data_IF_607752532351
#
_entry.id   IF_607752532351
#
_cell.length_a   1.000
_cell.length_b   1.000
_cell.length_c   1.000
_cell.angle_alpha   90.00
_cell.angle_beta   90.00
_cell.angle_gamma   90.00
#
_symmetry.space_group_name_H-M   'P 1'
#
loop_
_entity.id
_entity.type
_entity.pdbx_description
1 polymer ?
#
# COMPACT_ATOMS: atom_id res chain seq x y z
N UNK A 1 21.73 44.62 -55.04
CA UNK A 1 23.50 44.21 -55.64
C UNK A 1 22.88 42.33 -55.62
N UNK A 2 23.39 41.81 -57.02
CA UNK A 2 23.94 40.33 -57.13
C UNK A 2 22.79 39.89 -56.57
N UNK A 3 22.26 38.92 -57.56
CA UNK A 3 22.48 37.67 -57.61
C UNK A 3 22.87 36.29 -57.01
N UNK A 4 22.65 35.17 -56.89
CA UNK A 4 21.97 34.19 -58.53
C UNK A 4 21.12 33.39 -57.85
N UNK A 5 20.38 32.62 -58.97
CA UNK A 5 20.04 31.50 -60.05
C UNK A 5 20.12 30.07 -59.27
N UNK A 6 18.88 29.28 -58.68
CA UNK A 6 18.01 28.44 -59.51
C UNK A 6 18.67 27.49 -60.01
N UNK A 7 17.74 25.97 -58.88
CA UNK A 7 17.41 24.33 -59.43
C UNK A 7 18.76 23.95 -60.13
N UNK A 8 18.79 22.98 -59.52
CA UNK A 8 18.39 21.09 -60.40
C UNK A 8 17.82 20.09 -59.31
N UNK A 9 16.94 19.77 -59.75
CA UNK A 9 16.15 18.71 -59.72
C UNK A 9 16.94 16.99 -59.88
N UNK A 10 16.89 16.06 -59.09
CA UNK A 10 17.40 14.90 -59.25
C UNK A 10 15.88 14.17 -58.79
N UNK A 11 15.50 13.05 -59.30
CA UNK A 11 14.27 12.25 -58.81
C UNK A 11 14.96 10.89 -58.73
N UNK A 12 14.82 10.44 -58.27
CA UNK A 12 14.84 8.73 -58.36
C UNK A 12 13.54 8.03 -57.51
N UNK A 13 13.06 7.18 -58.22
CA UNK A 13 11.80 6.41 -57.76
C UNK A 13 11.77 5.56 -56.87
N UNK A 14 10.89 5.49 -56.20
CA UNK A 14 9.94 4.07 -56.22
C UNK A 14 10.46 2.61 -55.53
N UNK A 15 10.22 2.21 -54.46
CA UNK A 15 9.08 1.23 -54.67
C UNK A 15 8.23 1.27 -53.31
N UNK A 16 7.16 0.74 -53.09
CA UNK A 16 6.15 0.73 -52.89
C UNK A 16 6.44 -0.52 -51.92
N UNK A 17 6.15 -0.34 -50.61
CA UNK A 17 5.88 -1.63 -49.25
C UNK A 17 4.88 -1.05 -48.52
N UNK A 18 3.84 -1.25 -48.89
CA UNK A 18 2.49 -1.61 -47.92
C UNK A 18 2.40 -2.82 -47.15
N UNK A 19 3.09 -2.51 -45.88
CA UNK A 19 2.68 -3.59 -44.59
C UNK A 19 2.16 -2.95 -43.93
N UNK A 20 0.86 -3.03 -43.89
CA UNK A 20 -0.37 -3.18 -42.88
C UNK A 20 0.06 -4.25 -42.18
N UNK A 21 1.15 -4.56 -41.73
CA UNK A 21 1.42 -5.72 -40.28
C UNK A 21 0.53 -5.09 -38.79
N UNK A 22 -0.79 -5.25 -39.04
CA UNK A 22 -1.33 -5.25 -37.85
C UNK A 22 -0.76 -5.62 -36.82
N UNK A 23 0.49 -5.07 -35.79
CA UNK A 23 1.19 -5.91 -34.76
C UNK A 23 -0.46 -6.18 -34.18
N UNK A 24 -0.90 -7.36 -34.08
CA UNK A 24 -1.32 -7.97 -32.33
C UNK A 24 -0.18 -8.57 -31.78
N UNK A 25 -0.48 -6.29 -31.14
CA UNK A 25 0.17 -6.28 -30.01
C UNK A 25 -0.06 -7.93 -29.01
N UNK A 26 1.12 -8.62 -28.50
CA UNK A 26 0.91 -9.35 -27.69
C UNK A 26 -0.19 -8.87 -26.30
N UNK A 27 -1.28 -9.58 -26.07
CA UNK A 27 -1.82 -9.44 -24.84
C UNK A 27 -0.89 -9.78 -23.99
N UNK A 28 -0.46 -8.75 -23.45
CA UNK A 28 0.14 -8.79 -22.45
C UNK A 28 -0.77 -9.13 -21.39
N UNK A 29 -0.87 -10.56 -20.99
CA UNK A 29 -1.83 -10.99 -19.92
C UNK A 29 -1.30 -10.76 -18.79
N UNK A 30 -1.83 -9.57 -18.26
CA UNK A 30 -1.28 -9.11 -17.02
C UNK A 30 -1.86 -10.21 -16.03
N UNK A 31 -0.81 -10.82 -15.41
CA UNK A 31 -0.71 -12.00 -13.69
C UNK A 31 -1.05 -11.46 -13.07
N UNK A 32 -1.93 -10.60 -12.47
CA UNK A 32 -1.98 -10.37 -11.49
C UNK A 32 -1.82 -10.82 -10.44
N UNK A 33 -0.84 -10.54 -10.37
CA UNK A 33 -0.15 -11.33 -8.63
C UNK A 33 -1.27 -11.79 -7.57
N UNK A 34 -0.99 -13.00 -6.90
CA UNK A 34 -1.75 -13.57 -6.15
C UNK A 34 -1.37 -12.27 -4.74
N UNK A 35 -2.33 -11.91 -3.69
CA UNK A 35 -2.39 -11.18 -3.01
C UNK A 35 -1.88 -11.73 -1.89
N UNK A 36 -0.46 -11.46 -1.05
CA UNK A 36 0.30 -12.48 -0.18
C UNK A 36 -0.35 -11.38 1.33
N UNK A 37 -1.40 -12.19 1.85
CA UNK A 37 -1.89 -12.07 3.51
C UNK A 37 -1.01 -11.77 4.30
N UNK A 38 0.23 -12.51 4.37
CA UNK A 38 1.43 -12.52 5.04
C UNK A 38 1.48 -11.38 5.65
N UNK A 39 2.04 -10.74 4.71
CA UNK A 39 2.35 -9.24 4.90
C UNK A 39 1.65 -8.89 6.16
N UNK A 40 0.30 -8.75 6.72
CA UNK A 40 -0.27 -8.17 7.65
C UNK A 40 -0.05 -8.97 8.49
N UNK A 41 0.78 -9.84 9.19
CA UNK A 41 1.54 -10.39 9.77
C UNK A 41 3.05 -10.32 10.00
N UNK A 42 3.54 -10.24 8.94
CA UNK A 42 4.88 -10.39 8.97
C UNK A 42 5.13 -8.60 9.87
N UNK A 43 4.29 -7.53 9.25
CA UNK A 43 3.94 -6.35 9.65
C UNK A 43 3.74 -6.21 11.26
N UNK A 44 2.79 -7.11 11.30
CA UNK A 44 2.50 -6.65 13.08
C UNK A 44 3.36 -7.07 14.06
N UNK A 45 4.01 -8.42 13.41
CA UNK A 45 4.89 -8.79 14.50
C UNK A 45 6.10 -8.11 14.59
N UNK A 46 6.44 -7.37 13.31
CA UNK A 46 7.46 -6.65 13.13
C UNK A 46 7.57 -5.48 14.29
N UNK A 47 6.00 -4.63 14.20
CA UNK A 47 5.64 -3.61 15.31
C UNK A 47 5.88 -3.73 16.71
N UNK A 48 4.95 -4.44 16.99
CA UNK A 48 5.06 -5.19 18.05
C UNK A 48 6.71 -5.44 18.94
N UNK A 49 7.54 -5.87 18.20
CA UNK A 49 9.17 -5.94 18.42
C UNK A 49 9.63 -4.58 18.80
N UNK A 50 8.98 -3.43 17.85
CA UNK A 50 9.82 -2.16 17.68
C UNK A 50 9.09 -1.64 18.52
N UNK A 51 8.17 -2.00 19.54
CA UNK A 51 7.79 -0.96 20.61
C UNK A 51 6.66 0.13 19.91
N UNK A 52 5.97 0.60 18.70
CA UNK A 52 5.46 0.99 18.36
C UNK A 52 6.28 2.60 17.83
N UNK A 53 7.28 2.59 17.38
CA UNK A 53 7.94 3.19 17.25
C UNK A 53 7.33 3.96 16.11
N UNK A 54 7.69 5.59 15.56
CA UNK A 54 7.28 6.00 14.94
C UNK A 54 8.43 6.32 13.79
N UNK A 55 9.44 6.30 14.29
CA UNK A 55 10.70 5.91 12.97
C UNK A 55 10.70 4.78 12.00
N UNK A 56 10.31 3.41 12.66
CA UNK A 56 9.44 2.31 12.60
C UNK A 56 8.68 2.38 11.40
N UNK A 57 7.66 2.78 11.49
CA UNK A 57 6.20 3.15 10.89
C UNK A 57 6.47 3.84 9.82
N UNK A 58 7.10 5.09 9.81
CA UNK A 58 7.86 5.70 8.18
C UNK A 58 8.64 4.90 7.73
N UNK A 59 9.53 4.31 8.23
CA UNK A 59 10.29 4.00 7.60
C UNK A 59 10.03 2.68 6.74
N UNK A 60 8.79 1.89 7.01
CA UNK A 60 8.54 0.29 7.09
C UNK A 60 7.91 0.26 5.33
N UNK A 61 8.69 -0.80 4.81
CA UNK A 61 8.35 -0.41 3.01
C UNK A 61 7.43 -1.94 2.79
N UNK A 62 6.47 -2.52 4.09
CA UNK A 62 5.09 -2.98 4.06
C UNK A 62 4.21 -2.18 3.97
N UNK A 63 3.91 -1.40 4.22
CA UNK A 63 3.74 0.42 4.18
C UNK A 63 2.86 0.84 3.11
N UNK A 64 1.86 1.07 2.82
CA UNK A 64 1.82 2.55 1.67
C UNK A 64 1.58 3.44 2.24
N UNK A 65 2.24 4.80 1.14
CA UNK A 65 2.47 6.33 1.76
C UNK A 65 0.85 6.59 2.10
N UNK A 66 -0.27 6.05 1.79
CA UNK A 66 -1.58 6.71 2.23
C UNK A 66 -1.75 5.79 3.75
N UNK A 67 -1.18 4.87 3.99
CA UNK A 67 -1.10 4.38 5.49
C UNK A 67 -0.39 5.71 6.45
N UNK A 68 0.82 5.47 5.91
CA UNK A 68 2.20 6.87 6.69
C UNK A 68 1.28 8.04 6.80
N UNK A 69 0.75 8.69 6.17
CA UNK A 69 0.26 10.13 5.86
C UNK A 69 -1.05 9.85 6.93
N UNK A 70 -1.94 9.11 6.85
CA UNK A 70 -2.78 8.83 7.55
C UNK A 70 -2.39 8.65 9.34
N UNK A 71 -1.42 7.98 9.60
CA UNK A 71 -0.80 7.50 10.97
C UNK A 71 -0.68 9.24 11.09
N UNK A 72 0.44 9.74 10.44
CA UNK A 72 0.72 11.01 10.70
C UNK A 72 -0.18 11.83 11.08
N UNK A 73 -1.44 11.83 10.10
CA UNK A 73 -2.69 12.82 10.49
C UNK A 73 -3.18 12.68 11.84
N UNK A 74 -3.20 11.49 12.24
CA UNK A 74 -4.01 11.23 13.75
C UNK A 74 -2.89 11.13 14.32
N UNK A 75 -1.49 10.99 14.34
CA UNK A 75 -0.68 11.82 15.86
C UNK A 75 -0.77 13.27 15.90
N UNK A 76 -0.72 13.62 14.66
CA UNK A 76 -0.35 14.92 14.93
C UNK A 76 -1.95 15.94 14.96
N UNK A 77 -2.76 15.43 14.95
CA UNK A 77 -4.26 16.03 15.92
C UNK A 77 -4.52 15.45 17.06
N UNK A 78 -4.09 14.21 17.25
CA UNK A 78 -4.46 13.98 18.90
C UNK A 78 -3.43 15.06 19.86
N UNK A 79 -2.10 15.12 19.15
CA UNK A 79 -1.24 15.85 20.04
C UNK A 79 -1.12 17.55 19.81
N UNK A 80 -1.98 17.96 18.95
CA UNK A 80 -2.70 19.22 19.18
C UNK A 80 -4.10 19.45 19.71
N UNK A 81 -4.49 18.35 20.16
CA UNK A 81 -6.10 18.20 21.37
C UNK A 81 -5.79 18.09 22.61
N UNK A 82 -4.61 17.08 22.71
CA UNK A 82 -4.15 16.36 23.81
C UNK A 82 -2.54 16.24 24.13
N UNK A 83 -1.53 17.52 24.54
CA UNK A 83 -0.15 17.74 24.36
C UNK A 83 0.27 16.66 25.14
N UNK A 84 -0.05 16.45 25.81
CA UNK A 84 0.41 15.35 27.12
C UNK A 84 0.31 13.81 26.74
N UNK A 85 -0.41 13.67 25.70
CA UNK A 85 -1.35 12.20 26.42
C UNK A 85 -1.91 11.86 24.56
N UNK A 86 -1.89 12.39 23.72
CA UNK A 86 -2.04 12.14 22.39
C UNK A 86 -3.54 11.59 22.09
N UNK A 87 -3.64 10.40 22.13
CA UNK A 87 -4.73 9.49 21.66
C UNK A 87 -5.34 8.33 23.41
N UNK A 88 -3.81 8.41 24.20
CA UNK A 88 -3.69 7.36 25.25
C UNK A 88 -4.11 6.07 24.89
N UNK A 89 -3.89 5.78 23.83
CA UNK A 89 -3.74 4.60 23.31
C UNK A 89 -2.69 4.44 21.48
N UNK A 90 -2.46 3.05 21.10
CA UNK A 90 -1.81 2.93 19.78
C UNK A 90 -2.66 2.84 18.69
N UNK A 91 -2.76 3.52 17.67
CA UNK A 91 -3.66 3.59 16.98
C UNK A 91 -3.42 2.51 15.89
N UNK A 92 -2.47 1.95 15.64
CA UNK A 92 -2.15 0.54 14.54
C UNK A 92 -2.96 -0.97 15.55
N UNK A 93 -2.46 -1.06 16.93
CA UNK A 93 -3.26 -2.12 17.52
C UNK A 93 -4.18 -2.04 17.80
N UNK A 94 -5.18 -0.64 17.66
CA UNK A 94 -6.06 -0.61 18.53
C UNK A 94 -6.25 -0.56 20.18
N UNK A 95 -5.48 -0.09 20.72
CA UNK A 95 -5.25 -0.91 22.31
C UNK A 95 -4.56 -0.06 22.58
N UNK A 96 -4.07 -0.15 23.94
CA UNK A 96 -3.24 0.09 25.00
C UNK A 96 -2.42 -0.48 25.47
N UNK A 97 -2.33 -2.03 25.12
CA UNK A 97 -1.41 -2.92 25.33
C UNK A 97 -1.70 -3.77 24.33
N UNK A 98 -0.94 -4.98 23.83
CA UNK A 98 -1.10 -5.81 22.73
C UNK A 98 -0.31 -6.89 23.01
N UNK A 99 -0.41 -7.92 22.27
CA UNK A 99 -0.11 -9.65 22.41
C UNK A 99 1.42 -9.47 21.62
N UNK A 100 2.25 -10.02 22.25
CA UNK A 100 3.43 -10.28 21.59
C UNK A 100 3.87 -11.08 20.52
N UNK A 101 2.66 -11.34 19.73
CA UNK A 101 2.72 -12.16 18.39
C UNK A 101 1.32 -12.05 17.98
N UNK A 102 1.61 -12.03 17.11
CA UNK A 102 -0.08 -12.15 15.82
C UNK A 102 -0.23 -13.51 15.11
N UNK A 103 -1.24 -13.77 14.47
CA UNK A 103 -1.05 -14.86 13.87
C UNK A 103 -3.02 -14.62 13.02
N UNK A 104 -2.77 -14.80 11.63
CA UNK A 104 -4.61 -14.70 10.78
C UNK A 104 -5.29 -15.41 11.39
N UNK A 105 -6.37 -14.84 11.82
CA UNK A 105 -7.41 -15.28 12.02
C UNK A 105 -8.36 -15.64 10.90
N UNK A 106 -8.84 -14.37 10.69
CA UNK A 106 -9.66 -14.58 9.14
C UNK A 106 -9.37 -13.93 8.29
N UNK A 107 -9.25 -13.81 6.84
CA UNK A 107 -9.25 -13.33 5.44
C UNK A 107 -10.32 -13.03 4.71
N UNK A 108 -10.84 -11.29 4.42
CA UNK A 108 -11.88 -11.62 3.54
C UNK A 108 -11.21 -11.26 2.21
N UNK A 109 -11.07 -11.90 1.57
CA UNK A 109 -10.29 -11.80 -0.19
C UNK A 109 -11.31 -10.65 -0.48
N UNK A 110 -12.69 -10.77 -0.82
CA UNK A 110 -13.32 -9.50 -1.56
C UNK A 110 -12.97 -8.60 -1.22
N UNK A 111 -12.62 -7.93 0.11
CA UNK A 111 -12.28 -6.28 0.54
C UNK A 111 -10.42 -6.40 0.77
N UNK A 112 -9.77 -7.38 0.77
CA UNK A 112 -8.53 -7.11 1.34
C UNK A 112 -8.24 -7.11 2.89
N UNK A 113 -9.69 -6.96 3.57
CA UNK A 113 -9.17 -7.18 5.23
C UNK A 113 -8.60 -8.31 6.05
N UNK A 114 -8.01 -8.37 6.76
CA UNK A 114 -7.45 -9.37 7.29
C UNK A 114 -7.58 -8.89 8.99
N UNK A 115 -8.14 -10.34 9.82
CA UNK A 115 -8.05 -10.22 11.26
C UNK A 115 -6.77 -10.65 11.44
N UNK A 116 -6.03 -9.85 12.29
CA UNK A 116 -5.29 -10.63 13.37
C UNK A 116 -5.70 -11.22 14.36
N UNK A 117 -5.56 -12.22 15.18
CA UNK A 117 -5.63 -12.36 16.78
C UNK A 117 -4.41 -12.99 17.42
N UNK A 118 -4.03 -11.81 18.38
CA UNK A 118 -3.02 -12.51 19.61
C UNK A 118 -2.64 -14.27 19.68
N UNK A 119 -1.32 -14.21 19.43
CA UNK A 119 -1.30 -15.45 19.65
C UNK A 119 -1.04 -16.09 21.48
N UNK A 120 -0.45 -15.01 22.19
CA UNK A 120 -0.62 -15.19 23.72
C UNK A 120 -2.20 -14.32 24.67
N UNK A 121 -2.67 -13.47 23.60
CA UNK A 121 -4.04 -13.49 23.71
C UNK A 121 -4.75 -13.31 22.74
N UNK A 122 -5.33 -14.63 22.69
CA UNK A 122 -6.32 -14.70 21.98
C UNK A 122 -7.80 -14.07 21.70
N UNK A 123 -8.37 -13.31 22.91
CA UNK A 123 -9.31 -12.46 22.48
C UNK A 123 -9.04 -11.17 22.13
N UNK A 124 -7.45 -10.84 22.10
CA UNK A 124 -7.23 -9.77 21.21
C UNK A 124 -6.90 -9.45 20.16
N UNK A 125 -8.20 -9.21 19.41
CA UNK A 125 -8.16 -8.71 17.57
C UNK A 125 -7.77 -7.37 17.15
N UNK A 126 -6.92 -7.24 15.86
CA UNK A 126 -6.90 -5.94 15.14
C UNK A 126 -7.43 -6.25 13.92
N UNK A 127 -7.90 -5.09 12.70
CA UNK A 127 -7.83 -5.41 11.78
C UNK A 127 -6.78 -4.84 10.82
N UNK A 128 -6.68 -5.01 9.83
CA UNK A 128 -5.60 -4.63 9.07
C UNK A 128 -6.14 -4.73 7.36
N UNK A 129 -5.59 -3.92 6.75
CA UNK A 129 -6.31 -4.22 4.72
C UNK A 129 -5.02 -3.86 4.84
N UNK A 130 -5.46 -4.83 3.55
CA UNK A 130 -4.10 -4.96 2.57
C UNK A 130 -4.35 -4.65 1.26
N UNK A 131 -3.25 -4.50 0.39
CA UNK A 131 -3.94 -3.87 -0.79
C UNK A 131 -2.90 -3.97 -1.97
N UNK A 132 -3.23 -4.15 -2.91
CA UNK A 132 -1.61 -4.72 -4.18
C UNK A 132 -1.56 -3.19 -5.10
N UNK A 133 -0.02 -2.97 -4.98
CA UNK A 133 0.28 -1.47 -5.21
C UNK A 133 1.89 -2.12 -6.29
N UNK A 134 1.59 -1.73 -7.39
CA UNK A 134 3.06 -1.70 -8.26
C UNK A 134 3.12 -3.55 -8.39
N UNK A 135 2.21 -4.66 -7.91
CA UNK A 135 2.41 -6.02 -8.42
C UNK A 135 2.87 -6.38 -6.88
N UNK A 136 3.01 -5.61 -5.59
CA UNK A 136 3.78 -5.73 -4.13
C UNK A 136 2.49 -5.59 -3.06
N UNK A 137 1.87 -6.71 -2.27
CA UNK A 137 1.15 -7.01 -1.48
C UNK A 137 1.63 -5.80 -0.59
N UNK A 138 0.62 -4.45 -0.07
CA UNK A 138 1.04 -3.66 1.19
C UNK A 138 -0.24 -3.40 2.16
N UNK A 139 0.36 -3.06 3.02
CA UNK A 139 -1.17 -2.61 4.23
C UNK A 139 -1.23 -1.53 4.23
N UNK A 140 -2.40 -1.14 3.54
CA UNK A 140 -2.81 0.40 3.43
C UNK A 140 -3.60 0.96 4.97
N UNK A 141 -4.38 0.03 6.12
CA UNK A 141 -4.61 0.31 7.23
C UNK A 141 -4.47 -0.71 8.21
N UNK A 142 -4.58 -0.47 9.38
CA UNK A 142 -4.55 -0.86 10.99
C UNK A 142 -5.07 -0.35 11.78
N UNK A 143 -5.69 -0.76 12.74
CA UNK A 143 -6.49 -0.27 13.74
C UNK A 143 -7.17 0.31 13.41
N UNK A 144 -7.49 2.04 13.93
CA UNK A 144 -7.88 3.14 13.17
C UNK A 144 -7.39 3.62 12.02
N UNK A 145 -5.92 3.47 11.46
CA UNK A 145 -5.38 4.24 10.45
C UNK A 145 -6.32 3.51 9.38
N UNK A 146 -6.90 4.08 8.42
CA UNK A 146 -7.49 3.69 7.34
C UNK A 146 -8.48 2.57 7.35
N UNK A 147 -9.08 2.03 8.68
CA UNK A 147 -9.97 1.39 9.01
C UNK A 147 -11.57 2.39 9.09
N UNK A 148 -12.54 1.54 8.06
CA UNK A 148 -13.83 2.28 8.72
C UNK A 148 -13.96 1.60 9.91
N UNK A 149 -15.16 2.91 10.96
CA UNK A 149 -14.88 2.03 12.24
C UNK A 149 -16.21 1.10 12.30
N UNK A 150 -17.14 0.80 11.20
CA UNK A 150 -17.68 -1.10 11.42
C UNK A 150 -17.06 -1.97 11.29
N UNK A 151 -15.70 -2.01 10.73
CA UNK A 151 -14.88 -3.05 10.08
C UNK A 151 -13.94 -3.02 11.47
N UNK A 152 -13.68 -1.89 12.34
CA UNK A 152 -12.30 -2.44 13.14
C UNK A 152 -12.91 -3.32 13.88
N UNK A 153 -11.97 -3.99 14.93
CA UNK A 153 -12.27 -5.19 15.84
C UNK A 153 -13.00 -4.30 17.23
N UNK A 154 -13.65 -4.58 17.83
CA UNK A 154 -14.04 -4.55 18.67
C UNK A 154 -13.16 -4.21 19.91
N UNK A 155 -13.12 -3.03 21.07
CA UNK A 155 -11.95 -2.97 22.09
C UNK A 155 -12.66 -3.65 23.47
#
# INVERSE_FOLDING_TARGET
>A
MKKLILSVLILSFYTSCDSKTSSIQPIEKTIKAEVDYKVAVDFMNAYVKNTSDNEFVMMNDLLTENFKKRYETVMDSAYKVEPELGLGFDPIVDGQDFPNQFTIKKIDQSSGFVTLQGVDWQVFEVVLKVVTENNQSLIDGSGIINIPKIKQAKR
#
